data_IF_817859059722
#
_entry.id   IF_817859059722
#
_cell.length_a   1.000
_cell.length_b   1.000
_cell.length_c   1.000
_cell.angle_alpha   90.00
_cell.angle_beta   90.00
_cell.angle_gamma   90.00
#
_symmetry.space_group_name_H-M   'P 1'
#
loop_
_entity.id
_entity.type
_entity.pdbx_description
1 polymer ?
#
# COMPACT_ATOMS: atom_id res chain seq x y z
N UNK A 1 14.11 10.89 5.48
CA UNK A 1 13.98 11.56 4.93
C UNK A 1 14.55 13.30 5.38
N UNK A 2 13.68 13.75 6.48
CA UNK A 2 14.17 14.62 7.12
C UNK A 2 15.33 15.26 8.00
N UNK A 3 15.88 14.22 8.58
CA UNK A 3 17.50 14.19 9.08
C UNK A 3 18.34 13.83 7.96
N UNK A 4 18.15 13.07 7.21
CA UNK A 4 18.96 12.69 6.11
C UNK A 4 19.58 13.74 5.16
N UNK A 5 18.05 14.59 4.75
CA UNK A 5 18.43 15.61 3.86
C UNK A 5 18.54 17.19 4.62
N UNK A 6 19.25 17.38 5.90
CA UNK A 6 19.79 18.01 6.85
C UNK A 6 21.21 17.74 5.96
N UNK A 7 21.88 16.96 6.05
CA UNK A 7 23.28 16.61 5.97
C UNK A 7 23.87 15.70 4.91
N UNK A 8 23.05 15.70 4.13
CA UNK A 8 23.07 14.86 2.76
C UNK A 8 22.56 15.69 1.28
N UNK A 9 23.74 15.93 0.63
CA UNK A 9 23.27 16.78 -0.65
C UNK A 9 22.67 15.57 -1.32
N UNK A 10 21.51 16.65 -2.43
CA UNK A 10 20.15 16.31 -2.81
C UNK A 10 20.45 15.01 -3.72
N UNK A 11 21.83 15.33 -4.43
CA UNK A 11 22.01 14.22 -5.39
C UNK A 11 22.23 12.84 -4.66
N UNK A 12 23.09 12.98 -3.59
CA UNK A 12 22.59 11.50 -2.70
C UNK A 12 21.81 10.92 -2.41
N UNK A 13 20.87 11.86 -2.07
CA UNK A 13 19.28 11.72 -1.63
C UNK A 13 18.83 10.94 -2.96
N UNK A 14 19.14 11.43 -4.23
CA UNK A 14 18.66 11.03 -5.28
C UNK A 14 18.93 9.68 -5.57
N UNK A 15 20.66 9.44 -5.42
CA UNK A 15 21.29 8.18 -5.59
C UNK A 15 20.90 6.87 -4.31
N UNK A 16 20.28 7.09 -3.27
CA UNK A 16 20.03 6.45 -2.42
C UNK A 16 18.43 5.85 -2.67
N UNK A 17 17.44 6.87 -3.15
CA UNK A 17 16.15 6.45 -3.74
C UNK A 17 15.98 5.64 -5.01
N UNK A 18 17.11 5.90 -5.84
CA UNK A 18 17.56 5.10 -7.01
C UNK A 18 17.47 3.37 -6.51
N UNK A 19 18.81 3.69 -5.79
CA UNK A 19 19.10 2.18 -5.35
C UNK A 19 17.89 1.39 -4.62
N UNK A 20 17.09 2.52 -3.58
CA UNK A 20 15.76 1.47 -2.78
C UNK A 20 14.66 1.15 -3.98
N UNK A 21 14.38 1.98 -5.29
CA UNK A 21 13.37 1.53 -6.13
C UNK A 21 13.68 0.52 -7.13
N UNK A 22 15.23 0.17 -7.17
CA UNK A 22 15.94 -0.81 -7.95
C UNK A 22 16.23 -2.17 -7.03
N UNK A 23 16.26 -2.24 -6.19
CA UNK A 23 15.71 -3.34 -4.99
C UNK A 23 14.22 -3.69 -4.57
N UNK A 24 13.73 -2.85 -4.81
CA UNK A 24 12.21 -2.82 -4.85
C UNK A 24 11.84 -3.60 -5.90
N UNK A 25 12.18 -3.74 -7.22
CA UNK A 25 11.81 -4.22 -8.58
C UNK A 25 12.74 -5.54 -8.22
N UNK A 26 13.77 -5.84 -7.94
CA UNK A 26 14.18 -6.94 -7.32
C UNK A 26 13.37 -7.88 -6.67
N UNK A 27 12.99 -7.18 -5.51
CA UNK A 27 12.14 -8.22 -4.83
C UNK A 27 10.89 -8.36 -5.35
N UNK A 28 10.68 -7.45 -6.03
CA UNK A 28 9.06 -7.86 -6.56
C UNK A 28 8.84 -9.39 -7.67
N UNK A 29 10.08 -10.11 -8.57
CA UNK A 29 10.47 -10.91 -8.88
C UNK A 29 10.39 -11.95 -7.50
N UNK A 30 10.84 -11.70 -6.52
CA UNK A 30 10.43 -13.15 -5.71
C UNK A 30 9.13 -13.42 -5.55
N UNK A 31 8.22 -12.10 -5.06
CA UNK A 31 6.94 -12.33 -4.46
C UNK A 31 5.74 -13.02 -5.78
N UNK A 32 4.92 -14.08 -5.06
CA UNK A 32 4.40 -14.98 -6.48
C UNK A 32 3.13 -13.29 -6.71
N UNK A 33 2.79 -13.57 -7.73
CA UNK A 33 1.46 -12.96 -8.74
C UNK A 33 0.44 -13.05 -7.90
N UNK A 34 -0.43 -12.02 -7.88
CA UNK A 34 -1.33 -12.58 -7.14
C UNK A 34 -2.78 -13.31 -7.99
N UNK A 35 -3.05 -14.08 -6.41
CA UNK A 35 -4.31 -15.10 -6.71
C UNK A 35 -5.01 -14.77 -7.96
N UNK A 36 -5.95 -13.62 -7.78
CA UNK A 36 -7.32 -12.91 -8.21
C UNK A 36 -6.81 -12.87 -9.48
N UNK A 37 -5.54 -12.64 -10.05
CA UNK A 37 -4.73 -12.20 -11.30
C UNK A 37 -4.79 -13.45 -11.91
N UNK A 38 -4.11 -14.55 -11.78
CA UNK A 38 -3.89 -15.50 -12.37
C UNK A 38 -5.25 -16.41 -12.36
N UNK A 39 -6.32 -16.45 -11.76
CA UNK A 39 -7.71 -16.87 -11.54
C UNK A 39 -8.09 -16.22 -12.91
N UNK A 40 -7.95 -14.75 -13.39
CA UNK A 40 -8.56 -14.46 -14.41
C UNK A 40 -7.95 -14.43 -15.92
N UNK A 41 -7.01 -15.05 -15.61
CA UNK A 41 -5.76 -15.33 -17.01
C UNK A 41 -6.08 -17.32 -17.52
N UNK A 42 -6.73 -17.50 -16.06
CA UNK A 42 -6.93 -19.01 -16.09
C UNK A 42 -5.43 -19.69 -16.01
N UNK A 43 -4.74 -19.28 -15.04
CA UNK A 43 -3.45 -19.85 -15.53
C UNK A 43 -3.81 -21.02 -13.83
N UNK A 44 -4.43 -22.02 -14.09
CA UNK A 44 -4.14 -22.98 -12.53
C UNK A 44 -3.42 -23.19 -11.75
N UNK A 45 -2.63 -23.78 -12.66
CA UNK A 45 -1.51 -24.56 -11.96
C UNK A 45 -0.35 -23.06 -10.80
N UNK A 46 -0.47 -22.32 -11.66
CA UNK A 46 0.39 -20.84 -10.91
C UNK A 46 -0.85 -20.16 -9.37
N UNK A 47 -1.64 -20.34 -9.89
CA UNK A 47 -2.82 -20.22 -9.05
C UNK A 47 -2.67 -20.71 -7.57
N UNK A 48 -2.44 -22.61 -8.16
CA UNK A 48 -2.53 -23.13 -6.47
C UNK A 48 -0.68 -23.09 -5.70
N UNK A 49 -0.12 -22.53 -6.93
CA UNK A 49 1.29 -22.59 -6.30
C UNK A 49 1.56 -21.16 -5.52
N UNK A 50 1.03 -20.24 -6.08
CA UNK A 50 0.24 -18.77 -4.94
C UNK A 50 -0.07 -19.03 -3.99
N UNK A 51 -1.43 -19.74 -3.68
CA UNK A 51 -1.93 -20.08 -2.52
C UNK A 51 -1.15 -21.46 -1.99
N UNK A 52 -0.40 -22.30 -2.04
CA UNK A 52 0.47 -22.99 -1.10
C UNK A 52 1.38 -22.03 -0.87
N UNK A 53 1.99 -21.22 -1.79
CA UNK A 53 3.43 -19.93 -0.91
C UNK A 53 2.60 -19.46 -0.06
N UNK A 54 1.51 -18.97 -0.04
CA UNK A 54 0.84 -18.19 1.12
C UNK A 54 0.01 -18.73 1.82
N UNK A 55 -0.33 -19.51 1.80
CA UNK A 55 -0.94 -20.36 3.34
C UNK A 55 -0.03 -21.53 3.62
N UNK A 56 0.83 -22.17 2.67
CA UNK A 56 1.91 -23.13 3.42
C UNK A 56 1.46 -24.74 2.18
N UNK A 57 2.60 -25.37 2.32
CA UNK A 57 2.32 -26.51 1.64
C UNK A 57 1.58 -27.84 2.06
N UNK A 58 0.98 -27.54 3.15
CA UNK A 58 -0.04 -28.65 3.62
C UNK A 58 -1.66 -27.87 3.95
N UNK A 59 -1.78 -26.93 3.48
CA UNK A 59 -3.08 -26.17 3.67
C UNK A 59 -3.48 -26.78 2.53
N UNK A 60 -5.68 -26.92 2.82
CA UNK A 60 -6.62 -27.53 1.58
C UNK A 60 -6.91 -25.87 0.70
N UNK A 61 -6.29 -25.94 -0.12
CA UNK A 61 -6.32 -24.68 -1.15
C UNK A 61 -7.65 -24.61 -1.97
N UNK A 62 -7.91 -26.12 -2.48
CA UNK A 62 -9.08 -26.26 -3.50
C UNK A 62 -10.28 -26.07 -3.35
N UNK A 63 -10.16 -25.59 -2.21
CA UNK A 63 -12.17 -24.88 -2.05
C UNK A 63 -11.37 -23.35 -2.05
N UNK A 64 -10.24 -22.46 -1.81
CA UNK A 64 -10.17 -21.12 -2.16
C UNK A 64 -9.82 -21.13 -3.62
N UNK A 65 -9.14 -21.30 -3.84
CA UNK A 65 -9.24 -21.52 -5.88
C UNK A 65 -10.23 -21.49 -6.32
N UNK A 66 -11.54 -22.19 -5.66
CA UNK A 66 -13.02 -22.57 -6.79
C UNK A 66 -13.62 -21.34 -6.19
N UNK A 67 -13.34 -20.56 -5.36
CA UNK A 67 -13.61 -19.56 -4.61
C UNK A 67 -13.56 -18.11 -5.62
N UNK A 68 -12.09 -18.38 -5.36
CA UNK A 68 -11.42 -16.77 -6.47
C UNK A 68 -12.51 -17.36 -7.74
N UNK A 69 -12.57 -18.48 -8.15
CA UNK A 69 -12.54 -19.25 -9.70
C UNK A 69 -14.35 -18.36 -9.97
N UNK A 70 -15.14 -18.81 -9.41
CA UNK A 70 -16.25 -18.88 -9.03
C UNK A 70 -16.57 -16.94 -9.16
N UNK A 71 -15.71 -16.02 -7.99
CA UNK A 71 -15.70 -14.79 -7.69
C UNK A 71 -15.18 -14.47 -9.10
N UNK A 72 -14.31 -14.44 -9.99
CA UNK A 72 -13.81 -13.80 -11.00
C UNK A 72 -14.58 -14.18 -12.47
N UNK A 73 -15.52 -15.49 -12.35
CA UNK A 73 -16.46 -15.42 -13.40
C UNK A 73 -17.69 -14.61 -13.51
N UNK A 74 -17.88 -14.24 -11.95
CA UNK A 74 -19.30 -13.17 -11.63
C UNK A 74 -18.84 -12.44 -11.92
N UNK A 75 -17.62 -11.53 -12.14
CA UNK A 75 -16.57 -10.36 -12.19
C UNK A 75 -16.83 -10.17 -13.84
N UNK A 76 -16.09 -11.84 -14.82
CA UNK A 76 -15.98 -11.27 -15.87
C UNK A 76 -17.74 -11.35 -16.49
N UNK A 77 -18.61 -11.67 -15.84
CA UNK A 77 -20.04 -11.47 -16.52
C UNK A 77 -20.19 -10.00 -16.04
N UNK A 78 -20.16 -9.16 -15.32
CA UNK A 78 -20.28 -7.56 -15.39
C UNK A 78 -19.23 -6.94 -15.73
N UNK A 79 -18.21 -7.26 -16.27
CA UNK A 79 -16.54 -6.24 -16.51
C UNK A 79 -16.82 -5.93 -18.10
N UNK A 80 -17.71 -5.99 -18.88
CA UNK A 80 -17.55 -5.26 -20.12
C UNK A 80 -18.28 -4.32 -20.13
N UNK A 81 -18.40 -3.53 -19.27
CA UNK A 81 -19.20 -1.80 -19.08
C UNK A 81 -17.76 -1.18 -18.62
N UNK A 82 -17.11 0.10 -19.19
CA UNK A 82 -16.64 0.59 -19.08
C UNK A 82 -16.51 1.54 -17.61
N UNK A 83 -15.38 2.77 -17.62
CA UNK A 83 -15.56 3.26 -16.52
C UNK A 83 -16.56 4.68 -15.97
N UNK A 84 -17.18 4.43 -16.90
CA UNK A 84 -18.69 5.22 -17.09
C UNK A 84 -19.58 4.95 -15.44
N UNK A 85 -19.37 3.22 -15.72
CA UNK A 85 -20.44 1.91 -15.10
C UNK A 85 -20.28 3.13 -13.94
N UNK A 86 -19.25 2.75 -13.36
CA UNK A 86 -18.98 3.36 -11.98
C UNK A 86 -19.76 4.44 -11.07
N UNK A 87 -20.54 5.40 -11.84
CA UNK A 87 -21.16 6.55 -11.96
C UNK A 87 -22.35 5.97 -11.43
N UNK A 88 -22.79 4.50 -12.10
CA UNK A 88 -24.36 3.99 -11.77
C UNK A 88 -24.67 4.35 -9.75
N UNK A 89 -25.73 4.36 -9.73
CA UNK A 89 -26.52 4.57 -8.74
C UNK A 89 -26.16 4.24 -7.55
N UNK A 90 -25.49 2.31 -7.66
CA UNK A 90 -25.41 1.30 -7.17
C UNK A 90 -23.91 1.35 -6.61
N UNK A 91 -22.88 2.38 -7.22
CA UNK A 91 -21.80 2.52 -6.74
C UNK A 91 -21.59 3.61 -6.63
N UNK A 92 -22.47 4.99 -6.90
CA UNK A 92 -21.91 6.15 -6.16
C UNK A 92 -21.81 6.51 -4.85
N UNK A 93 -22.19 5.80 -4.03
CA UNK A 93 -22.62 5.52 -2.68
C UNK A 93 -21.11 5.43 -2.25
N UNK A 94 -21.17 4.23 -2.50
CA UNK A 94 -19.25 4.09 -1.73
C UNK A 94 -18.05 4.83 -2.42
N UNK A 95 -18.97 4.73 -3.57
CA UNK A 95 -17.56 5.84 -4.30
C UNK A 95 -17.28 7.64 -3.61
N UNK A 96 -18.38 8.00 -3.39
CA UNK A 96 -18.18 9.22 -2.57
C UNK A 96 -18.09 9.15 -1.12
N UNK A 97 -18.35 8.21 -0.34
CA UNK A 97 -17.70 7.89 1.07
C UNK A 97 -16.07 7.81 0.63
N UNK A 98 -16.13 6.61 -0.59
CA UNK A 98 -13.65 6.56 -0.04
C UNK A 98 -13.72 7.94 -0.71
N UNK A 99 -13.89 8.68 -1.49
CA UNK A 99 -13.72 9.94 -2.00
C UNK A 99 -13.73 11.40 -1.05
N UNK A 100 -14.72 11.10 -0.48
CA UNK A 100 -14.40 12.16 0.74
C UNK A 100 -13.71 11.79 1.52
N UNK A 101 -13.90 10.48 2.27
CA UNK A 101 -12.43 10.17 3.04
C UNK A 101 -11.14 10.70 2.69
N UNK A 102 -10.66 10.29 1.41
CA UNK A 102 -9.32 11.01 0.83
C UNK A 102 -9.44 12.31 1.14
N UNK A 103 -10.12 12.88 0.73
CA UNK A 103 -10.79 14.77 0.94
C UNK A 103 -10.48 14.89 1.96
N UNK A 104 -10.83 14.14 3.01
CA UNK A 104 -10.77 14.55 4.43
C UNK A 104 -9.80 14.30 5.13
N UNK A 105 -8.68 13.43 4.63
CA UNK A 105 -7.44 13.45 4.74
C UNK A 105 -6.69 14.11 4.14
N UNK A 106 -6.73 14.35 3.23
CA UNK A 106 -5.64 15.50 2.54
C UNK A 106 -5.72 16.71 2.82
N UNK A 107 -7.14 17.00 3.29
CA UNK A 107 -7.33 18.71 3.87
C UNK A 107 -7.13 18.97 5.35
N UNK A 108 -6.90 17.54 6.15
CA UNK A 108 -6.54 17.52 7.47
C UNK A 108 -5.07 17.98 7.35
N UNK A 109 -4.34 18.88 6.16
CA UNK A 109 -3.08 19.26 6.07
C UNK A 109 -2.08 18.68 6.37
N UNK A 110 -2.24 17.11 6.44
CA UNK A 110 -1.17 16.46 6.66
C UNK A 110 0.35 16.84 5.58
N UNK A 111 0.08 16.93 4.46
CA UNK A 111 1.09 17.16 3.16
C UNK A 111 1.77 18.35 4.01
N UNK A 112 0.64 19.79 4.18
CA UNK A 112 1.35 21.27 4.00
C UNK A 112 2.38 21.06 5.78
N UNK A 113 1.84 20.24 6.65
CA UNK A 113 2.59 19.70 8.03
C UNK A 113 4.23 19.30 7.17
N UNK A 114 3.95 18.00 6.58
CA UNK A 114 5.30 17.51 6.37
C UNK A 114 6.17 18.25 5.45
N UNK A 115 5.66 19.24 5.14
CA UNK A 115 6.88 19.87 3.55
C UNK A 115 7.20 21.15 4.71
N UNK A 116 6.09 22.05 5.49
CA UNK A 116 6.67 22.81 6.07
C UNK A 116 6.69 22.91 7.95
N UNK A 117 7.12 22.04 7.69
CA UNK A 117 7.00 21.76 9.67
C UNK A 117 8.24 22.11 10.05
N UNK A 118 9.48 22.41 9.27
CA UNK A 118 10.80 23.09 9.80
C UNK A 118 10.38 24.33 10.27
N UNK A 119 9.46 25.12 8.77
CA UNK A 119 9.13 26.83 9.29
C UNK A 119 7.79 27.11 10.57
N UNK A 120 7.26 26.16 10.58
CA UNK A 120 6.29 26.08 12.05
C UNK A 120 6.75 25.82 12.59
N UNK A 121 7.73 25.11 12.76
CA UNK A 121 8.70 25.07 14.32
C UNK A 121 9.11 25.88 14.83
N UNK A 122 10.08 26.74 13.54
CA UNK A 122 10.61 27.93 14.01
C UNK A 122 9.89 29.01 14.24
N UNK A 123 8.74 29.00 13.62
CA UNK A 123 7.70 30.42 13.96
C UNK A 123 7.11 29.93 15.25
N UNK A 124 7.51 28.67 16.17
CA UNK A 124 6.80 28.30 17.19
C UNK A 124 7.24 28.74 18.43
N UNK A 125 8.88 28.78 18.03
CA UNK A 125 10.04 29.48 18.69
C UNK A 125 10.80 27.61 19.15
N UNK A 126 10.43 26.82 18.23
CA UNK A 126 11.24 25.55 18.63
C UNK A 126 12.75 25.63 17.66
N UNK A 127 13.53 24.82 17.81
CA UNK A 127 14.90 24.61 16.81
C UNK A 127 14.17 24.04 15.87
N UNK A 128 14.34 24.12 14.76
CA UNK A 128 13.78 23.26 13.38
C UNK A 128 14.23 21.70 13.62
N UNK A 129 15.47 21.52 14.00
CA UNK A 129 15.79 19.87 13.90
C UNK A 129 15.31 19.04 15.29
N UNK A 130 14.56 19.82 16.34
CA UNK A 130 13.70 19.03 17.41
C UNK A 130 12.53 18.74 16.43
N UNK A 131 12.12 19.51 16.12
CA UNK A 131 11.00 19.33 15.48
C UNK A 131 10.68 18.67 14.52
N UNK A 132 11.85 18.28 13.47
CA UNK A 132 12.29 17.34 12.45
C UNK A 132 12.47 15.94 13.01
N UNK A 133 13.17 15.87 14.52
CA UNK A 133 13.60 14.35 14.95
C UNK A 133 11.89 14.22 15.39
N UNK A 134 11.16 14.80 16.30
CA UNK A 134 9.68 14.27 16.96
C UNK A 134 8.83 13.89 15.38
N UNK A 135 8.69 14.68 14.25
CA UNK A 135 8.24 13.98 12.70
C UNK A 135 8.82 12.69 12.78
N UNK A 136 10.08 12.51 12.36
CA UNK A 136 11.11 11.50 12.32
C UNK A 136 10.40 10.05 13.63
N UNK A 137 10.08 10.72 14.64
CA UNK A 137 9.90 9.46 15.37
C UNK A 137 8.13 8.73 15.38
N UNK A 138 7.25 9.86 14.95
CA UNK A 138 6.02 9.56 14.50
C UNK A 138 5.97 8.82 13.30
N UNK A 139 6.77 8.51 12.36
CA UNK A 139 6.64 7.99 10.79
C UNK A 139 7.54 6.51 11.48
N UNK A 140 8.42 6.48 12.02
CA UNK A 140 8.81 5.18 12.64
C UNK A 140 7.97 4.11 13.45
N UNK A 141 6.90 4.80 14.55
CA UNK A 141 5.87 4.23 15.34
C UNK A 141 4.70 4.11 14.34
N UNK A 142 4.62 4.67 13.28
CA UNK A 142 3.40 4.32 12.00
C UNK A 142 4.05 2.75 11.43
N UNK A 143 5.46 2.86 10.79
CA UNK A 143 5.93 1.86 10.17
C UNK A 143 6.16 0.37 11.50
N UNK A 144 6.50 0.81 12.61
CA UNK A 144 6.18 -0.27 13.93
C UNK A 144 5.03 -0.88 13.63
N UNK A 145 3.69 -0.29 13.96
CA UNK A 145 2.28 -0.38 13.82
C UNK A 145 2.09 -1.69 12.82
N UNK A 146 2.57 -1.11 11.34
CA UNK A 146 2.47 -1.58 10.21
C UNK A 146 2.41 -2.77 9.92
N UNK A 147 3.93 -3.39 10.54
CA UNK A 147 4.61 -4.47 10.47
C UNK A 147 3.73 -5.25 11.61
N UNK A 148 3.72 -4.68 13.05
CA UNK A 148 2.70 -5.71 13.68
C UNK A 148 1.44 -5.86 13.33
N UNK A 149 0.84 -5.08 12.89
CA UNK A 149 -0.48 -5.42 11.89
C UNK A 149 0.25 -6.99 10.73
N UNK A 150 1.20 -6.97 10.63
CA UNK A 150 1.02 -7.95 9.14
C UNK A 150 1.53 -9.08 9.75
N UNK A 151 2.18 -9.15 10.93
CA UNK A 151 2.80 -10.22 11.71
C UNK A 151 1.40 -10.95 12.53
N UNK A 152 0.83 -9.89 13.01
CA UNK A 152 -0.79 -10.72 13.94
C UNK A 152 -1.60 -11.02 12.48
N UNK A 153 -1.81 -10.49 11.47
CA UNK A 153 -2.39 -11.04 10.33
C UNK A 153 -2.07 -12.71 10.03
N UNK A 154 -0.68 -13.03 9.84
CA UNK A 154 0.04 -14.15 9.48
C UNK A 154 -0.44 -15.08 10.81
N UNK A 155 -0.48 -14.00 12.13
CA UNK A 155 -0.71 -15.37 13.10
C UNK A 155 -1.75 -15.54 13.60
N UNK A 156 -2.76 -15.44 12.57
CA UNK A 156 -4.63 -16.41 12.71
C UNK A 156 -4.66 -16.41 11.46
N UNK A 157 -4.00 -16.51 10.44
CA UNK A 157 -3.79 -17.38 9.08
C UNK A 157 -2.97 -18.66 9.62
#
# INVERSE_FOLDING_TARGET
MFVVGSFVHWRTLALLATILALLQLLLLFFIPESPQWLAKFGCEKELEAALLCLRGDKADISHEAIEIKDYVESLKSFSSEGILDIFQKNYVRPLFTVAGVLVLMNLGGINALTYYSGAIFVSAGVSSMVGLITLAATQILKVLQRIQSLQAGKAKA
#
